data_IF_245884170382
#
_entry.id   IF_245884170382
#
_cell.length_a   1.000
_cell.length_b   1.000
_cell.length_c   1.000
_cell.angle_alpha   90.00
_cell.angle_beta   90.00
_cell.angle_gamma   90.00
#
_symmetry.space_group_name_H-M   'P 1'
#
loop_
_entity.id
_entity.type
_entity.pdbx_description
1 polymer ?
#
# COMPACT_ATOMS: atom_id res chain seq x y z
N UNK A 1 21.53 0.69 -4.53
CA UNK A 1 21.02 -0.35 -3.89
C UNK A 1 22.64 -1.76 -4.17
N UNK A 2 22.41 -2.47 -3.58
CA UNK A 2 24.08 -3.61 -3.74
C UNK A 2 24.07 -4.21 -5.17
N UNK A 3 24.93 -4.03 -5.83
CA UNK A 3 24.87 -5.25 -7.01
C UNK A 3 25.00 -6.77 -6.69
N UNK A 4 25.85 -6.93 -5.31
CA UNK A 4 25.59 -8.43 -5.35
C UNK A 4 24.14 -9.26 -4.92
N UNK A 5 24.01 -10.21 -5.63
CA UNK A 5 23.11 -11.11 -5.55
C UNK A 5 22.81 -11.88 -4.34
N UNK A 6 23.72 -12.31 -3.28
CA UNK A 6 23.30 -12.45 -2.01
C UNK A 6 23.10 -11.73 -0.87
N UNK A 7 23.50 -10.77 -1.42
CA UNK A 7 23.09 -9.32 -0.39
C UNK A 7 21.63 -9.23 -0.76
N UNK A 8 21.15 -8.85 -2.15
CA UNK A 8 19.58 -9.46 -2.35
C UNK A 8 18.85 -10.32 -1.70
N UNK A 9 19.48 -11.46 -1.47
CA UNK A 9 18.45 -12.47 -1.05
C UNK A 9 18.06 -11.98 0.41
N UNK A 10 19.59 -12.09 0.95
CA UNK A 10 19.64 -11.61 2.78
C UNK A 10 18.52 -10.42 2.74
N UNK A 11 18.47 -9.28 2.01
CA UNK A 11 17.51 -8.14 2.30
C UNK A 11 16.14 -8.44 2.47
N UNK A 12 15.85 -9.62 1.20
CA UNK A 12 14.45 -9.64 0.86
C UNK A 12 14.11 -10.75 1.90
N UNK A 13 15.00 -11.94 2.74
CA UNK A 13 14.21 -12.64 3.32
C UNK A 13 14.31 -12.22 4.86
N UNK A 14 15.12 -11.60 5.37
CA UNK A 14 15.13 -10.57 6.24
C UNK A 14 13.51 -9.53 6.16
N UNK A 15 13.11 -9.15 4.98
CA UNK A 15 12.40 -8.45 4.64
C UNK A 15 10.85 -8.98 5.42
N UNK A 16 10.97 -10.09 4.64
CA UNK A 16 9.80 -10.80 4.80
C UNK A 16 9.93 -12.02 5.98
N UNK A 17 10.92 -12.09 6.75
CA UNK A 17 10.35 -12.73 7.87
C UNK A 17 10.47 -11.59 9.01
N UNK A 18 10.82 -10.73 8.76
CA UNK A 18 10.38 -9.53 9.82
C UNK A 18 8.46 -8.97 9.92
N UNK A 19 8.19 -8.75 8.50
CA UNK A 19 7.12 -8.10 7.91
C UNK A 19 5.94 -9.62 8.49
N UNK A 20 6.39 -10.57 8.08
CA UNK A 20 5.13 -11.96 8.15
C UNK A 20 4.86 -12.14 9.83
N UNK A 21 6.23 -12.54 10.45
CA UNK A 21 6.01 -12.68 11.60
C UNK A 21 5.32 -11.40 12.38
N UNK A 22 5.49 -10.47 12.17
CA UNK A 22 4.79 -9.12 12.97
C UNK A 22 2.98 -9.20 12.58
N UNK A 23 2.89 -9.69 10.97
CA UNK A 23 1.57 -9.68 10.34
C UNK A 23 1.19 -11.05 11.46
N UNK A 24 1.29 -11.95 11.56
CA UNK A 24 1.17 -13.17 12.05
C UNK A 24 0.63 -13.11 13.71
N UNK A 25 1.72 -12.57 14.36
CA UNK A 25 1.69 -11.55 15.93
C UNK A 25 0.45 -10.99 15.90
N UNK A 26 0.40 -10.00 15.39
CA UNK A 26 -0.96 -8.97 15.22
C UNK A 26 -2.20 -9.54 15.27
N UNK A 27 -2.04 -10.42 14.11
CA UNK A 27 -3.39 -11.22 13.67
C UNK A 27 -3.74 -12.38 15.10
N UNK A 28 -3.01 -12.48 15.60
CA UNK A 28 -3.85 -13.46 17.03
C UNK A 28 -4.55 -12.18 17.79
N UNK A 29 -4.25 -11.55 18.36
CA UNK A 29 -5.30 -10.31 18.56
C UNK A 29 -6.64 -9.88 17.74
N UNK A 30 -6.38 -9.90 16.45
CA UNK A 30 -7.74 -9.62 15.73
C UNK A 30 -8.74 -10.94 15.77
N UNK A 31 -8.34 -12.25 15.87
CA UNK A 31 -8.65 -13.17 15.74
C UNK A 31 -9.42 -13.76 17.37
N UNK A 32 -8.89 -12.94 18.38
CA UNK A 32 -9.39 -12.81 20.04
C UNK A 32 -10.72 -11.89 19.82
N UNK A 33 -10.15 -10.68 19.20
CA UNK A 33 -11.52 -10.05 19.28
C UNK A 33 -12.84 -9.89 18.19
N UNK A 34 -12.65 -11.17 17.45
CA UNK A 34 -13.79 -11.39 16.33
C UNK A 34 -14.79 -11.84 17.13
N UNK A 35 -15.35 -12.44 18.20
CA UNK A 35 -16.24 -12.57 19.24
C UNK A 35 -17.15 -11.43 20.19
N UNK A 36 -16.25 -10.48 19.63
CA UNK A 36 -17.25 -9.25 20.97
C UNK A 36 -17.74 -8.33 19.71
N UNK A 37 -18.58 -7.75 20.49
CA UNK A 37 -19.88 -6.77 19.77
C UNK A 37 -19.68 -6.19 19.13
N UNK A 38 -18.72 -5.23 19.30
CA UNK A 38 -18.36 -3.92 18.39
C UNK A 38 -16.57 -4.57 17.61
N UNK A 39 -16.26 -6.05 17.46
CA UNK A 39 -15.17 -6.00 17.03
C UNK A 39 -14.81 -5.45 15.14
N UNK A 40 -15.52 -5.28 14.46
CA UNK A 40 -15.50 -4.41 13.24
C UNK A 40 -14.58 -3.21 13.58
N UNK A 41 -14.89 -2.15 14.58
CA UNK A 41 -14.17 -1.20 14.44
C UNK A 41 -12.40 -1.28 15.11
N UNK A 42 -12.59 -2.61 16.12
CA UNK A 42 -11.19 -3.34 16.62
C UNK A 42 -10.43 -3.90 15.20
N UNK A 43 -11.18 -4.58 14.40
CA UNK A 43 -10.57 -5.40 13.53
C UNK A 43 -10.06 -4.54 12.50
N UNK A 44 -10.78 -3.09 12.18
CA UNK A 44 -10.16 -1.81 11.43
C UNK A 44 -8.88 -1.17 11.62
N UNK A 45 -8.99 -1.11 13.11
CA UNK A 45 -7.81 0.01 13.88
C UNK A 45 -6.75 -0.79 13.62
N UNK A 46 -6.88 -2.61 13.86
CA UNK A 46 -5.35 -3.77 13.43
C UNK A 46 -5.30 -3.69 11.92
N UNK A 47 -6.08 -3.32 11.00
CA UNK A 47 -6.48 -3.08 9.72
C UNK A 47 -5.35 -1.85 8.87
N UNK A 48 -5.50 -0.74 10.12
CA UNK A 48 -4.53 0.53 9.53
C UNK A 48 -3.38 0.09 10.79
N UNK A 49 -3.08 -0.34 11.47
CA UNK A 49 -1.62 -0.72 12.18
C UNK A 49 -1.19 -1.74 10.84
N UNK A 50 -1.80 -2.50 10.52
CA UNK A 50 -1.54 -3.37 9.46
C UNK A 50 -0.17 -2.51 7.92
N UNK A 51 -0.70 -1.59 7.59
CA UNK A 51 0.20 -0.58 6.81
C UNK A 51 1.21 -0.05 7.20
N UNK A 52 1.77 -0.24 8.09
CA UNK A 52 2.82 0.68 9.33
C UNK A 52 3.95 -0.73 8.60
N UNK A 53 3.24 -2.06 8.96
CA UNK A 53 4.73 -3.42 8.65
C UNK A 53 5.27 -2.89 7.94
N UNK A 54 5.10 -3.31 6.28
CA UNK A 54 6.27 -2.98 5.97
C UNK A 54 7.28 -2.13 5.72
N UNK A 55 6.84 -0.74 5.51
CA UNK A 55 8.27 0.00 5.97
C UNK A 55 8.65 0.11 7.52
N UNK A 56 8.11 -0.39 8.47
CA UNK A 56 9.09 -0.41 9.69
C UNK A 56 9.98 -2.01 9.43
N UNK A 57 9.83 -2.91 8.50
CA UNK A 57 10.39 -3.71 8.30
C UNK A 57 11.83 -3.58 7.17
N UNK A 58 11.64 -2.53 6.02
CA UNK A 58 12.20 -2.19 5.67
C UNK A 58 13.33 -1.21 6.33
N UNK A 59 12.55 -0.57 7.82
CA UNK A 59 13.52 0.45 8.06
C UNK A 59 14.77 -0.43 9.03
N UNK A 60 13.92 -1.60 9.67
CA UNK A 60 14.98 -2.65 10.35
C UNK A 60 15.80 -3.51 9.43
N UNK A 61 15.78 -3.81 8.23
CA UNK A 61 16.63 -4.41 7.07
C UNK A 61 17.70 -3.48 7.19
N UNK A 62 17.36 -2.27 6.93
CA UNK A 62 18.18 -0.96 5.80
C UNK A 62 19.05 -0.60 7.14
N UNK A 63 19.03 -0.23 8.03
CA UNK A 63 19.42 0.42 9.84
C UNK A 63 20.42 -0.65 10.48
N UNK A 64 19.29 -1.62 10.63
CA UNK A 64 20.15 -2.56 11.99
C UNK A 64 21.11 -3.71 10.85
N UNK A 65 20.67 -4.22 9.52
CA UNK A 65 21.29 -5.23 9.38
C UNK A 65 22.58 -4.96 8.21
N UNK A 66 21.81 -3.63 7.60
CA UNK A 66 22.69 -3.28 6.63
C UNK A 66 23.59 -2.45 7.05
N UNK A 67 23.07 -1.31 8.18
CA UNK A 67 23.82 -0.29 8.70
C UNK A 67 24.13 0.53 7.41
N UNK A 68 22.81 1.09 6.91
CA UNK A 68 22.93 1.93 5.53
C UNK A 68 22.86 3.28 6.51
N UNK A 69 23.47 4.40 5.62
CA UNK A 69 23.45 5.80 6.49
C UNK A 69 22.53 6.58 5.62
N UNK A 70 22.27 7.68 6.18
CA UNK A 70 21.29 8.80 5.12
C UNK A 70 21.42 9.97 6.40
N UNK A 71 20.68 11.37 5.50
CA UNK A 71 20.91 12.47 5.77
C UNK A 71 20.23 12.62 7.64
N UNK A 72 20.93 13.52 8.19
CA UNK A 72 19.99 13.71 9.69
C UNK A 72 18.58 13.70 9.78
N UNK A 73 18.31 14.63 8.85
CA UNK A 73 16.57 14.96 8.12
C UNK A 73 16.26 13.23 7.94
N UNK A 74 16.29 12.40 7.16
CA UNK A 74 15.60 11.37 6.70
C UNK A 74 16.32 9.93 7.78
N UNK A 75 17.16 10.47 8.17
CA UNK A 75 17.20 9.14 9.57
C UNK A 75 16.34 9.71 10.79
N UNK A 76 16.05 11.06 10.78
CA UNK A 76 14.82 11.75 11.93
C UNK A 76 13.53 11.22 11.66
N UNK A 77 13.19 10.97 10.23
CA UNK A 77 12.24 10.46 9.54
C UNK A 77 12.02 9.21 9.79
N UNK A 78 12.94 8.05 9.76
CA UNK A 78 12.66 6.84 9.67
C UNK A 78 12.94 6.45 11.31
N UNK A 79 13.43 7.43 12.23
CA UNK A 79 13.43 6.95 13.71
C UNK A 79 11.83 7.01 13.90
N UNK A 80 10.75 8.40 13.58
CA UNK A 80 9.98 8.65 13.86
C UNK A 80 9.11 7.71 13.46
N UNK A 81 9.11 7.28 12.19
CA UNK A 81 8.17 6.58 11.55
C UNK A 81 8.45 4.91 12.61
N UNK A 82 9.37 4.47 12.65
CA UNK A 82 9.93 3.50 13.66
C UNK A 82 9.33 3.19 15.21
N UNK A 83 9.78 4.40 15.55
CA UNK A 83 8.83 4.54 17.10
C UNK A 83 7.26 4.56 16.95
N UNK A 84 6.72 5.23 16.12
CA UNK A 84 5.41 5.07 16.17
C UNK A 84 4.37 3.85 15.63
N UNK A 85 5.25 3.10 14.97
CA UNK A 85 5.32 2.07 14.56
C UNK A 85 4.89 0.90 15.82
N UNK A 86 5.86 1.19 16.63
CA UNK A 86 6.37 0.06 17.82
C UNK A 86 4.85 0.97 18.86
N UNK A 87 4.72 1.96 18.98
CA UNK A 87 3.97 3.11 19.62
C UNK A 87 2.49 2.55 19.47
N UNK A 88 2.24 1.95 17.86
CA UNK A 88 0.50 1.80 17.64
C UNK A 88 0.82 0.12 18.07
N UNK A 89 1.47 -0.47 18.04
CA UNK A 89 1.27 -1.71 18.06
C UNK A 89 1.13 -1.84 19.49
N UNK A 90 1.61 -1.52 20.36
CA UNK A 90 1.32 -1.64 21.82
C UNK A 90 -0.24 -0.84 22.41
N UNK A 91 -0.54 0.18 21.34
CA UNK A 91 -1.49 0.94 22.15
C UNK A 91 -2.83 0.09 21.21
N UNK A 92 -2.64 -0.51 20.27
CA UNK A 92 -3.75 -1.46 19.47
C UNK A 92 -4.22 -2.85 20.43
N UNK A 93 -2.71 -3.09 21.16
CA UNK A 93 -3.35 -4.11 21.89
C UNK A 93 -3.96 -3.61 23.34
N UNK A 94 -3.53 -2.55 23.95
CA UNK A 94 -4.21 -2.30 25.23
C UNK A 94 -5.25 -1.53 24.39
N UNK A 95 -6.02 -1.47 23.69
CA UNK A 95 -7.54 -1.01 23.11
C UNK A 95 -8.12 -2.14 23.23
N UNK A 96 -7.66 -3.03 22.58
CA UNK A 96 -8.13 -4.58 22.69
C UNK A 96 -9.24 -4.73 24.20
N UNK A 97 -8.13 -4.40 25.10
CA UNK A 97 -8.53 -4.65 26.24
C UNK A 97 -9.12 -3.81 27.48
N UNK A 98 -8.59 -2.34 27.23
CA UNK A 98 -8.72 -1.34 28.06
C UNK A 98 -10.19 -0.16 27.88
N UNK A 99 -10.25 -0.11 26.51
CA UNK A 99 -11.18 1.40 26.38
C UNK A 99 -12.20 0.47 25.45
N UNK A 100 -13.45 0.62 26.05
CA UNK A 100 -14.14 1.51 25.01
C UNK A 100 -14.64 3.03 24.89
N UNK A 101 -14.74 3.32 23.28
CA UNK A 101 -14.74 4.34 22.69
C UNK A 101 -13.99 5.54 23.16
N UNK A 102 -12.52 5.33 23.42
CA UNK A 102 -11.24 6.47 22.62
C UNK A 102 -10.60 5.72 21.52
N UNK A 103 -10.27 5.88 20.30
CA UNK A 103 -9.28 5.51 19.49
C UNK A 103 -8.25 5.95 19.61
N UNK A 104 -7.36 6.06 20.30
CA UNK A 104 -5.65 7.01 20.93
C UNK A 104 -4.88 6.84 19.77
N UNK A 105 -4.74 5.37 18.92
CA UNK A 105 -4.51 4.62 17.75
C UNK A 105 -4.79 5.88 16.60
N UNK A 106 -6.17 6.39 16.50
CA UNK A 106 -6.49 7.63 14.79
C UNK A 106 -5.50 8.85 15.64
N UNK A 107 -5.44 8.86 17.12
CA UNK A 107 -4.75 10.53 16.95
C UNK A 107 -3.22 10.41 16.87
N UNK A 108 -2.73 9.02 17.25
CA UNK A 108 -1.34 8.90 16.43
C UNK A 108 -1.04 8.98 15.34
N UNK A 109 -2.25 8.25 14.51
CA UNK A 109 -1.69 8.57 13.01
C UNK A 109 -1.51 9.45 12.68
N UNK A 110 -3.04 10.05 13.15
CA UNK A 110 -2.79 11.28 13.19
C UNK A 110 -1.24 12.70 13.06
N UNK A 111 -1.28 12.91 13.99
CA UNK A 111 -0.11 13.47 14.52
C UNK A 111 1.10 13.07 13.43
N UNK A 112 1.65 11.31 13.87
CA UNK A 112 2.17 11.15 13.15
C UNK A 112 2.77 11.47 11.08
N UNK A 113 1.31 11.51 10.70
CA UNK A 113 1.12 11.41 9.60
C UNK A 113 1.22 13.20 8.79
N UNK A 114 0.62 14.45 10.13
CA UNK A 114 1.30 15.72 9.68
C UNK A 114 2.56 15.73 9.63
N UNK A 115 3.14 15.27 11.20
CA UNK A 115 4.78 15.64 11.16
C UNK A 115 5.47 15.04 10.20
N UNK A 116 5.37 14.18 9.54
CA UNK A 116 6.07 13.22 8.55
C UNK A 116 5.60 13.79 7.24
N UNK A 117 4.46 14.23 6.80
CA UNK A 117 4.67 15.14 5.83
C UNK A 117 5.08 16.42 5.90
N UNK A 118 5.22 17.36 6.98
CA UNK A 118 5.92 18.49 7.10
C UNK A 118 7.17 18.24 7.13
N UNK A 119 8.08 17.21 7.42
CA UNK A 119 9.48 16.90 7.22
C UNK A 119 9.71 16.68 6.06
N UNK A 120 8.78 15.74 5.17
CA UNK A 120 8.82 15.49 3.72
C UNK A 120 8.99 16.84 2.87
N UNK A 121 7.67 17.46 2.77
CA UNK A 121 8.25 18.46 2.10
C UNK A 121 8.27 19.82 2.36
N UNK A 122 8.76 19.78 3.96
CA UNK A 122 9.85 21.09 3.66
C UNK A 122 11.26 20.59 3.46
N UNK A 123 11.61 19.72 3.19
CA UNK A 123 12.72 19.16 2.93
C UNK A 123 13.19 18.16 2.09
N UNK A 124 11.84 18.74 0.84
CA UNK A 124 12.04 17.80 -0.44
C UNK A 124 13.16 17.26 -1.10
N UNK A 125 14.19 18.32 -1.03
CA UNK A 125 15.28 17.89 -1.86
C UNK A 125 16.22 16.81 -1.01
N UNK A 126 16.34 16.82 -0.03
CA UNK A 126 16.47 15.77 1.06
C UNK A 126 15.80 14.48 0.73
N UNK A 127 14.93 14.50 0.41
CA UNK A 127 14.03 13.01 0.55
C UNK A 127 14.12 12.42 -1.21
N UNK A 128 14.77 13.05 -1.42
CA UNK A 128 15.18 12.75 -2.84
C UNK A 128 15.78 10.94 -3.31
N UNK A 129 16.59 11.26 -1.32
CA UNK A 129 17.48 10.27 -1.16
C UNK A 129 16.45 8.45 -1.07
N UNK A 130 15.19 9.03 -0.69
CA UNK A 130 13.99 7.91 -0.98
C UNK A 130 13.11 7.58 -1.85
N UNK A 131 13.50 8.58 -3.20
CA UNK A 131 12.47 8.77 -4.15
C UNK A 131 11.54 9.23 -3.89
N UNK A 132 11.23 10.29 -2.66
CA UNK A 132 10.12 10.38 -2.20
C UNK A 132 10.03 12.26 -1.71
N UNK A 133 10.56 12.82 -3.13
CA UNK A 133 10.53 14.49 -3.54
C UNK A 133 9.86 14.66 -4.15
N UNK A 134 8.80 15.35 -3.70
CA UNK A 134 7.71 15.80 -4.36
C UNK A 134 7.77 16.55 -5.63
N UNK A 135 9.06 17.57 -5.69
CA UNK A 135 9.24 17.88 -6.82
C UNK A 135 9.89 16.98 -8.20
N UNK A 136 10.32 16.61 -7.50
CA UNK A 136 11.11 15.20 -9.11
C UNK A 136 9.79 14.55 -9.76
N UNK A 137 9.94 15.03 -11.01
CA UNK A 137 9.19 14.50 -12.20
C UNK A 137 7.88 14.86 -12.22
N UNK A 138 7.08 15.87 -11.21
CA UNK A 138 5.90 15.92 -10.92
C UNK A 138 5.18 15.69 -12.00
N UNK A 139 5.51 16.43 -13.23
CA UNK A 139 4.16 16.35 -14.09
C UNK A 139 3.99 14.62 -14.58
N UNK A 140 4.84 13.67 -14.28
CA UNK A 140 4.92 12.59 -14.70
C UNK A 140 4.09 11.86 -13.58
N UNK A 141 4.19 12.02 -12.44
CA UNK A 141 3.06 11.35 -11.08
C UNK A 141 1.81 12.43 -11.53
N UNK A 142 1.87 13.49 -11.66
CA UNK A 142 0.12 13.95 -12.19
C UNK A 142 -0.18 13.27 -13.32
N UNK A 143 0.32 12.81 -14.40
CA UNK A 143 0.22 12.43 -15.35
C UNK A 143 -0.46 10.84 -14.96
N UNK A 144 0.20 9.87 -14.54
CA UNK A 144 0.16 8.55 -13.89
C UNK A 144 -0.78 8.57 -13.33
N UNK A 145 -1.33 9.28 -12.17
CA UNK A 145 -2.85 9.58 -11.52
C UNK A 145 -3.63 9.99 -11.68
N UNK A 146 -3.68 10.67 -13.26
CA UNK A 146 -4.29 11.12 -14.14
C UNK A 146 -5.48 9.83 -14.66
N UNK A 147 -4.01 9.28 -15.36
CA UNK A 147 -4.85 7.72 -15.94
C UNK A 147 -4.86 6.75 -15.17
N UNK A 148 -5.26 6.61 -13.75
CA UNK A 148 -5.45 5.92 -12.68
C UNK A 148 -7.00 6.00 -12.62
N UNK A 149 -7.48 7.66 -12.05
CA UNK A 149 -8.29 8.07 -11.82
C UNK A 149 -9.70 7.94 -12.98
N UNK A 150 -8.85 8.20 -14.60
CA UNK A 150 -9.19 7.68 -14.90
C UNK A 150 -10.13 6.50 -15.66
N UNK A 151 -9.28 5.02 -15.70
CA UNK A 151 -9.45 4.14 -15.37
C UNK A 151 -10.36 4.02 -14.15
N UNK A 152 -10.15 3.95 -13.09
CA UNK A 152 -11.50 4.27 -11.83
C UNK A 152 -12.14 4.54 -12.60
N UNK A 153 -12.83 6.08 -12.97
CA UNK A 153 -14.18 6.62 -13.59
C UNK A 153 -15.18 5.70 -14.87
N UNK A 154 -14.11 4.90 -15.43
CA UNK A 154 -14.49 3.98 -17.12
C UNK A 154 -15.03 2.72 -16.07
N UNK A 155 -14.28 2.44 -14.85
CA UNK A 155 -14.54 1.12 -13.91
C UNK A 155 -16.34 1.32 -13.57
N UNK A 156 -16.69 2.77 -13.33
CA UNK A 156 -17.21 2.69 -12.38
C UNK A 156 -19.21 3.43 -13.08
N UNK A 157 -18.67 3.03 -14.41
CA UNK A 157 -19.50 3.00 -15.87
C UNK A 157 -20.77 2.37 -15.49
N UNK A 158 -20.82 0.97 -14.63
CA UNK A 158 -21.68 -0.07 -15.26
C UNK A 158 -22.90 0.53 -13.82
N UNK A 159 -21.82 0.62 -12.82
CA UNK A 159 -22.69 1.24 -11.11
C UNK A 159 -23.34 2.54 -11.57
N UNK A 160 -22.44 3.67 -12.44
CA UNK A 160 -23.37 4.57 -12.33
C UNK A 160 -24.86 4.58 -12.91
N UNK A 161 -25.26 3.83 -14.19
CA UNK A 161 -26.18 3.13 -14.67
C UNK A 161 -27.07 2.63 -14.07
N UNK A 162 -26.74 2.04 -12.97
CA UNK A 162 -27.60 0.92 -11.84
C UNK A 162 -27.86 1.96 -10.59
N UNK A 163 -27.03 2.76 -10.35
CA UNK A 163 -27.31 4.34 -9.35
C UNK A 163 -28.47 5.06 -9.91
N UNK A 164 -27.88 5.56 -11.18
CA UNK A 164 -28.95 6.24 -12.01
C UNK A 164 -30.74 6.24 -11.99
N UNK A 165 -30.66 4.94 -10.82
CA UNK A 165 -31.77 3.95 -11.49
C UNK A 165 -32.50 4.21 -9.41
N UNK A 166 -31.80 4.57 -8.92
CA UNK A 166 -31.64 4.78 -7.20
C UNK A 166 -31.78 6.62 -6.88
N UNK A 167 -32.54 6.80 -6.03
CA UNK A 167 -32.18 8.57 -5.90
C UNK A 167 -30.80 9.03 -5.09
N UNK A 168 -30.18 8.53 -5.53
CA UNK A 168 -28.67 8.60 -5.42
C UNK A 168 -27.92 10.39 -5.69
N UNK A 169 -27.53 10.96 -4.35
CA UNK A 169 -27.13 12.37 -4.99
C UNK A 169 -25.65 12.34 -5.31
N UNK A 170 -25.09 12.34 -7.04
CA UNK A 170 -23.90 12.40 -7.20
C UNK A 170 -23.05 12.92 -6.57
N UNK A 171 -23.56 14.33 -6.14
CA UNK A 171 -23.20 15.91 -5.54
C UNK A 171 -22.56 15.46 -4.32
N UNK A 172 -23.26 14.50 -3.50
CA UNK A 172 -22.81 14.09 -2.24
C UNK A 172 -22.06 12.71 -1.86
N UNK A 173 -21.75 12.01 -2.98
CA UNK A 173 -20.55 10.84 -3.29
C UNK A 173 -19.27 12.33 -3.93
N UNK A 174 -19.56 13.42 -4.86
CA UNK A 174 -18.09 13.78 -4.92
C UNK A 174 -17.39 14.43 -4.18
N UNK A 175 -18.45 14.85 -3.31
CA UNK A 175 -18.11 15.78 -2.21
C UNK A 175 -17.18 14.74 -0.67
N UNK A 176 -17.84 13.54 -0.69
CA UNK A 176 -17.37 12.57 0.31
C UNK A 176 -15.82 11.90 -0.31
N UNK A 177 -16.07 12.04 -1.95
CA UNK A 177 -14.66 11.57 -2.10
C UNK A 177 -13.65 12.70 -2.05
N UNK A 178 -13.99 13.93 -2.19
CA UNK A 178 -12.91 15.16 -2.29
C UNK A 178 -12.15 15.24 -0.54
N UNK A 179 -12.92 15.53 0.01
CA UNK A 179 -12.94 14.85 1.70
C UNK A 179 -12.26 14.02 1.80
N UNK A 180 -12.47 12.96 1.57
CA UNK A 180 -12.03 11.15 1.81
C UNK A 180 -10.05 11.62 1.22
N UNK A 181 -10.41 12.18 -0.10
CA UNK A 181 -8.72 12.81 -0.21
C UNK A 181 -7.99 13.08 0.60
N UNK A 182 -8.73 14.19 0.73
CA UNK A 182 -7.70 15.63 1.45
C UNK A 182 -7.57 14.94 2.94
N UNK A 183 -8.70 14.28 3.22
CA UNK A 183 -8.49 13.69 4.67
C UNK A 183 -6.95 12.45 4.93
N UNK A 184 -7.57 11.68 4.01
CA UNK A 184 -6.66 10.55 3.83
C UNK A 184 -5.01 11.01 3.51
N UNK A 185 -5.09 12.03 2.93
CA UNK A 185 -3.25 12.67 2.36
C UNK A 185 -2.94 13.41 3.62
N UNK A 186 -3.77 13.87 4.27
CA UNK A 186 -3.56 14.83 5.91
C UNK A 186 -3.09 13.93 6.74
N UNK A 187 -3.73 12.62 7.19
CA UNK A 187 -4.22 12.17 8.30
C UNK A 187 -3.69 10.53 8.24
N UNK A 188 -3.46 10.60 7.01
CA UNK A 188 -3.27 8.87 6.18
C UNK A 188 -1.95 9.07 5.60
N UNK A 189 -0.93 9.77 6.04
CA UNK A 189 0.12 9.57 4.65
C UNK A 189 1.29 8.41 5.02
N UNK A 190 1.21 8.26 6.68
CA UNK A 190 2.23 7.21 6.61
C UNK A 190 1.50 6.11 6.96
N UNK A 191 0.19 5.80 6.55
CA UNK A 191 -0.28 4.47 6.14
C UNK A 191 -0.35 4.28 4.82
N UNK A 192 -0.04 5.37 3.78
CA UNK A 192 0.11 4.51 2.13
C UNK A 192 1.85 4.50 2.24
N UNK A 193 2.31 5.48 3.13
CA UNK A 193 4.03 5.83 2.79
C UNK A 193 4.26 4.52 3.56
N UNK A 194 3.88 4.07 4.59
CA UNK A 194 4.41 2.46 5.32
C UNK A 194 4.02 1.34 4.29
N UNK A 195 2.95 1.45 3.44
CA UNK A 195 2.99 -0.13 2.64
C UNK A 195 3.58 0.33 1.28
N UNK A 196 3.49 1.45 0.70
CA UNK A 196 4.25 1.63 -0.40
C UNK A 196 6.14 1.65 -0.27
N UNK A 197 6.51 1.97 0.93
CA UNK A 197 8.12 2.16 1.00
C UNK A 197 8.40 0.50 1.21
N UNK A 198 7.33 -0.33 1.65
CA UNK A 198 8.05 -1.69 1.98
C UNK A 198 7.64 -2.18 0.55
N UNK A 199 6.72 -2.12 -0.48
CA UNK A 199 6.09 -2.92 -1.46
C UNK A 199 7.09 -2.60 -3.11
N UNK A 200 6.89 -1.02 -3.14
CA UNK A 200 7.29 -0.68 -4.19
C UNK A 200 8.94 -0.30 -4.46
N UNK A 201 9.58 0.61 -3.01
CA UNK A 201 10.69 1.27 -2.74
C UNK A 201 11.38 -0.11 -2.80
N UNK A 202 11.33 -1.01 -1.52
CA UNK A 202 12.13 -1.69 -0.74
C UNK A 202 12.30 -3.49 -1.83
N UNK A 203 10.83 -4.10 -1.74
CA UNK A 203 11.08 -5.45 -2.48
C UNK A 203 10.54 -5.48 -3.96
N UNK A 204 9.84 -4.94 -4.28
CA UNK A 204 9.75 -4.89 -5.68
C UNK A 204 10.95 -4.52 -6.79
N UNK A 205 12.00 -3.63 -6.43
CA UNK A 205 13.06 -3.27 -7.03
C UNK A 205 14.14 -4.74 -6.83
N UNK A 206 14.41 -5.56 -5.67
CA UNK A 206 14.93 -6.20 -5.25
C UNK A 206 14.99 -7.57 -5.76
N UNK A 207 12.92 -7.33 -5.91
CA UNK A 207 12.57 -9.09 -6.82
C UNK A 207 12.77 -8.93 -8.66
N UNK A 208 12.66 -7.16 -8.51
CA UNK A 208 13.28 -7.20 -9.91
C UNK A 208 14.76 -7.45 -10.22
N UNK A 209 15.25 -7.34 -9.95
CA UNK A 209 16.83 -7.73 -10.06
C UNK A 209 17.07 -8.87 -9.84
N UNK A 210 16.01 -10.36 -9.09
CA UNK A 210 16.43 -11.71 -9.00
C UNK A 210 15.91 -12.25 -10.37
N UNK A 211 15.02 -11.67 -10.73
CA UNK A 211 13.61 -12.28 -11.48
C UNK A 211 13.42 -11.59 -12.68
N UNK A 212 13.82 -10.69 -13.34
CA UNK A 212 13.93 -9.85 -14.43
C UNK A 212 12.23 -8.66 -13.74
N UNK A 213 12.60 -7.59 -14.73
CA UNK A 213 11.13 -7.00 -14.34
C UNK A 213 9.94 -7.41 -14.05
N UNK A 214 9.26 -8.12 -14.97
CA UNK A 214 7.81 -8.79 -15.21
C UNK A 214 7.85 -9.51 -14.17
N UNK A 215 8.50 -10.58 -13.70
CA UNK A 215 8.53 -11.81 -13.06
C UNK A 215 8.42 -11.07 -11.33
N UNK A 216 9.36 -10.28 -11.24
CA UNK A 216 9.73 -9.49 -9.92
C UNK A 216 8.73 -8.30 -9.41
N UNK A 217 7.81 -8.32 -10.04
CA UNK A 217 6.45 -7.13 -10.09
C UNK A 217 5.30 -7.87 -9.92
N UNK A 218 5.06 -9.30 -10.35
CA UNK A 218 4.07 -10.56 -10.57
C UNK A 218 4.09 -11.07 -9.06
N UNK A 219 5.53 -11.54 -8.58
CA UNK A 219 5.81 -11.71 -7.05
C UNK A 219 5.87 -11.01 -6.11
N UNK A 220 5.58 -9.90 -6.25
CA UNK A 220 5.90 -8.53 -5.51
C UNK A 220 3.94 -8.54 -5.30
N UNK A 221 3.29 -8.80 -5.72
CA UNK A 221 1.89 -8.10 -6.25
C UNK A 221 1.25 -9.58 -5.52
N UNK A 222 1.65 -10.68 -5.49
CA UNK A 222 1.26 -11.80 -4.93
C UNK A 222 2.13 -11.83 -3.06
N UNK A 223 2.75 -11.36 -3.20
CA UNK A 223 3.04 -11.15 -1.65
C UNK A 223 2.04 -10.38 -1.14
N UNK A 224 1.78 -9.61 -1.74
CA UNK A 224 0.64 -8.28 -1.23
C UNK A 224 -0.18 -8.93 -1.13
N UNK A 225 -0.51 -9.58 -1.61
CA UNK A 225 -2.06 -10.13 -1.96
C UNK A 225 -1.97 -11.00 -0.66
N UNK A 226 -1.21 -12.07 -0.50
CA UNK A 226 -1.26 -12.82 0.80
C UNK A 226 -1.14 -12.48 1.94
N UNK A 227 -0.54 -11.35 1.81
CA UNK A 227 -0.15 -10.22 2.99
C UNK A 227 -1.64 -10.39 3.96
N UNK A 228 -2.96 -10.13 2.98
CA UNK A 228 -4.09 -9.60 3.71
C UNK A 228 -4.90 -10.82 4.08
N UNK A 229 -4.45 -12.01 4.01
CA UNK A 229 -5.02 -13.10 4.40
C UNK A 229 -5.72 -12.92 5.67
N UNK A 230 -5.12 -12.29 6.76
CA UNK A 230 -5.81 -12.07 7.97
C UNK A 230 -6.60 -11.43 7.71
N UNK A 231 -7.17 -10.42 7.30
CA UNK A 231 -8.19 -9.33 7.34
C UNK A 231 -9.44 -10.04 5.70
N UNK A 232 -8.89 -10.50 4.99
CA UNK A 232 -9.98 -10.98 4.76
C UNK A 232 -10.78 -12.12 5.21
N UNK A 233 -10.37 -13.02 6.36
CA UNK A 233 -10.94 -13.59 6.83
C UNK A 233 -11.90 -13.23 8.26
N UNK A 234 -11.34 -11.83 8.79
CA UNK A 234 -11.71 -11.02 9.68
C UNK A 234 -12.76 -9.34 9.51
N UNK A 235 -12.16 -9.47 8.28
CA UNK A 235 -12.82 -8.08 8.38
C UNK A 235 -13.23 -8.01 6.56
N UNK A 236 -12.79 -7.83 5.76
CA UNK A 236 -13.50 -8.05 5.02
C UNK A 236 -14.15 -7.98 4.03
N UNK A 237 -14.24 -9.64 4.39
CA UNK A 237 -15.52 -10.51 3.64
C UNK A 237 -15.45 -11.80 4.68
N UNK A 238 -15.48 -12.17 5.98
CA UNK A 238 -15.28 -12.98 7.25
C UNK A 238 -16.96 -13.76 6.46
N UNK A 239 -17.94 -13.20 5.72
CA UNK A 239 -19.05 -14.52 5.08
C UNK A 239 -18.21 -15.20 3.87
N UNK A 240 -17.22 -14.71 3.05
CA UNK A 240 -16.95 -15.46 1.76
C UNK A 240 -15.34 -15.58 1.76
N UNK A 241 -14.36 -15.51 2.93
CA UNK A 241 -13.19 -15.57 2.90
C UNK A 241 -12.31 -15.92 1.73
N UNK A 242 -13.18 -17.34 1.34
CA UNK A 242 -12.20 -17.65 0.05
C UNK A 242 -12.18 -17.12 -1.43
N UNK A 243 -13.39 -16.63 -1.10
CA UNK A 243 -13.64 -15.61 -2.56
C UNK A 243 -12.89 -14.42 -2.24
N UNK A 244 -12.81 -13.76 -1.24
CA UNK A 244 -12.36 -12.45 -0.97
C UNK A 244 -10.63 -12.83 -1.14
N UNK A 245 -9.76 -13.58 -0.71
CA UNK A 245 -8.53 -14.25 -0.91
C UNK A 245 -8.00 -14.34 -1.97
N UNK A 246 -8.76 -14.61 -2.99
CA UNK A 246 -8.87 -14.83 -4.58
C UNK A 246 -8.81 -13.61 -5.11
N UNK A 247 -9.73 -12.76 -4.43
CA UNK A 247 -10.17 -11.12 -4.78
C UNK A 247 -8.55 -10.63 -4.94
N UNK A 248 -8.29 -10.39 -3.13
CA UNK A 248 -7.26 -9.50 -3.15
C UNK A 248 -6.15 -10.17 -3.56
N UNK A 249 -5.86 -11.45 -3.91
CA UNK A 249 -4.49 -11.96 -4.60
C UNK A 249 -4.50 -11.42 -5.91
N UNK A 250 -5.80 -11.01 -6.79
CA UNK A 250 -6.05 -10.98 -8.27
C UNK A 250 -5.57 -9.71 -7.91
N UNK A 251 -6.35 -8.66 -7.22
CA UNK A 251 -6.46 -7.51 -7.38
C UNK A 251 -5.08 -6.61 -7.21
N UNK A 252 -3.80 -7.30 -5.71
CA UNK A 252 -2.75 -7.10 -5.34
C UNK A 252 -1.62 -6.95 -6.64
N UNK A 253 -1.85 -8.44 -7.41
CA UNK A 253 -1.53 -8.64 -9.00
C UNK A 253 -1.30 -7.54 -9.91
N UNK A 254 -2.67 -7.19 -10.21
CA UNK A 254 -3.24 -6.40 -11.16
C UNK A 254 -2.75 -4.89 -10.68
N UNK A 255 -3.38 -4.43 -9.65
CA UNK A 255 -2.98 -3.00 -8.97
C UNK A 255 -1.06 -3.03 -8.74
N UNK A 256 -0.95 -4.12 -8.41
CA UNK A 256 0.62 -4.26 -8.18
C UNK A 256 1.56 -3.39 -9.90
N UNK A 257 1.09 -4.41 -10.82
CA UNK A 257 1.45 -4.07 -12.19
C UNK A 257 1.39 -2.47 -12.40
N UNK A 258 0.19 -1.70 -12.04
CA UNK A 258 -0.03 -0.54 -12.15
C UNK A 258 1.23 0.54 -11.27
N UNK A 259 0.62 -0.34 -10.03
CA UNK A 259 1.77 0.31 -9.10
C UNK A 259 3.04 0.59 -9.71
N UNK A 260 3.88 -0.54 -9.98
CA UNK A 260 4.87 -0.72 -10.00
C UNK A 260 5.71 0.35 -11.94
N UNK A 261 4.62 -0.01 -12.95
CA UNK A 261 4.80 0.90 -13.80
C UNK A 261 4.69 2.40 -13.59
N UNK A 262 4.33 2.71 -12.41
CA UNK A 262 4.07 4.04 -12.22
C UNK A 262 5.24 4.67 -11.50
N UNK A 263 5.79 3.60 -10.42
CA UNK A 263 7.09 4.26 -9.63
C UNK A 263 8.43 4.34 -10.27
N UNK A 264 8.38 2.88 -11.64
CA UNK A 264 9.42 2.81 -12.23
C UNK A 264 9.47 3.95 -13.61
N UNK A 265 8.35 4.31 -13.77
CA UNK A 265 7.81 5.97 -14.91
C UNK A 265 8.36 7.07 -14.00
N UNK A 266 7.69 7.34 -13.09
CA UNK A 266 8.03 8.59 -12.32
C UNK A 266 9.54 8.77 -11.57
N UNK A 267 10.21 7.65 -10.91
CA UNK A 267 11.08 7.32 -9.92
C UNK A 267 10.82 8.27 -8.87
N UNK A 268 9.57 8.15 -8.22
CA UNK A 268 8.91 9.09 -7.16
C UNK A 268 8.13 8.32 -6.78
N UNK A 269 8.43 8.18 -5.14
CA UNK A 269 7.51 7.07 -4.58
C UNK A 269 6.24 7.82 -3.94
N UNK A 270 5.98 9.05 -4.62
CA UNK A 270 4.71 9.60 -4.46
C UNK A 270 3.58 9.42 -5.24
N UNK A 271 4.04 8.69 -6.62
CA UNK A 271 3.22 8.01 -7.49
C UNK A 271 2.49 7.29 -6.94
N UNK A 272 2.88 6.15 -6.34
CA UNK A 272 2.64 4.71 -5.79
C UNK A 272 1.52 5.18 -4.63
N UNK A 273 1.64 6.34 -3.93
CA UNK A 273 0.94 6.50 -2.72
C UNK A 273 0.41 7.34 -2.77
N UNK A 274 0.15 8.11 -3.81
CA UNK A 274 -1.31 8.75 -4.19
C UNK A 274 -2.04 8.17 -5.14
N UNK A 275 -2.23 7.14 -5.76
CA UNK A 275 -2.33 6.26 -6.53
C UNK A 275 -3.15 5.08 -5.17
N UNK A 276 -2.44 4.73 -4.68
CA UNK A 276 -2.97 3.71 -4.01
C UNK A 276 -4.12 4.54 -2.73
N UNK A 277 -3.74 5.87 -1.93
CA UNK A 277 -4.72 6.49 -1.64
C UNK A 277 -5.58 6.50 -2.47
N UNK A 278 -6.05 6.97 -3.83
CA UNK A 278 -6.96 7.27 -4.52
C UNK A 278 -8.15 5.90 -4.62
N UNK A 279 -7.28 4.81 -5.26
CA UNK A 279 -7.75 3.44 -4.73
C UNK A 279 -8.65 3.25 -3.51
N UNK A 280 -8.21 3.63 -2.52
CA UNK A 280 -8.48 3.41 -0.84
C UNK A 280 -10.15 4.10 -0.94
N UNK A 281 -9.50 5.48 -1.43
CA UNK A 281 -10.65 6.47 -1.36
C UNK A 281 -12.06 6.42 -2.34
N UNK A 282 -11.91 5.90 -3.44
CA UNK A 282 -12.83 5.64 -4.29
C UNK A 282 -13.67 3.80 -3.96
N UNK A 283 -12.71 3.06 -3.12
CA UNK A 283 -13.09 1.61 -2.52
C UNK A 283 -14.32 2.43 -1.55
N UNK A 284 -13.70 2.61 -0.62
CA UNK A 284 -14.57 3.30 0.80
C UNK A 284 -15.82 3.79 0.15
N UNK A 285 -15.47 4.96 -0.55
CA UNK A 285 -16.98 6.09 -1.09
C UNK A 285 -17.86 5.19 -1.71
N UNK A 286 -17.65 4.24 -2.57
CA UNK A 286 -18.88 3.63 -3.52
C UNK A 286 -18.71 2.19 -3.21
N UNK A 287 -18.26 1.37 -2.56
CA UNK A 287 -18.27 0.12 -2.57
C UNK A 287 -18.50 -0.18 -0.83
N UNK A 288 -18.86 0.53 0.13
CA UNK A 288 -19.44 1.04 0.89
C UNK A 288 -18.30 0.17 2.46
N UNK A 289 -17.40 -0.10 2.03
CA UNK A 289 -15.93 -0.51 3.08
C UNK A 289 -16.13 -1.92 3.28
N UNK A 290 -15.95 -2.25 4.55
CA UNK A 290 -15.50 -3.91 5.07
C UNK A 290 -17.15 -4.63 4.86
N UNK A 291 -16.59 -5.77 4.80
CA UNK A 291 -17.45 -6.99 4.78
C UNK A 291 -18.37 -7.74 3.87
N UNK A 292 -17.80 -6.95 2.39
CA UNK A 292 -18.73 -7.60 1.30
C UNK A 292 -18.79 -8.90 1.05
N UNK A 293 -19.86 -9.64 0.44
CA UNK A 293 -20.25 -10.33 0.37
C UNK A 293 -20.01 -10.75 -1.45
N UNK A 294 -19.15 -11.97 -1.24
CA UNK A 294 -18.71 -11.84 -2.71
C UNK A 294 -19.60 -12.90 -3.36
N UNK A 295 -20.08 -12.64 -4.76
CA UNK A 295 -20.55 -13.89 -5.82
C UNK A 295 -19.82 -14.62 -6.63
N UNK A 296 -19.87 -15.58 -6.82
CA UNK A 296 -18.70 -16.07 -8.32
C UNK A 296 -19.08 -15.36 -9.20
N UNK A 297 -20.41 -14.22 -9.74
CA UNK A 297 -20.05 -13.45 -10.74
C UNK A 297 -19.23 -12.35 -10.35
N UNK A 298 -19.03 -11.75 -9.06
CA UNK A 298 -18.66 -10.35 -8.96
C UNK A 298 -16.79 -10.40 -8.42
N UNK A 299 -17.13 -11.40 -8.12
CA UNK A 299 -15.41 -12.29 -8.32
C UNK A 299 -14.68 -12.24 -9.72
N UNK A 300 -15.56 -12.40 -10.62
CA UNK A 300 -14.80 -12.96 -12.03
C UNK A 300 -14.97 -11.93 -12.92
N UNK A 301 -16.25 -10.39 -12.17
CA UNK A 301 -16.22 -8.99 -12.73
C UNK A 301 -15.24 -8.36 -12.38
N UNK A 302 -14.62 -8.19 -10.74
CA UNK A 302 -13.35 -7.82 -10.56
C UNK A 302 -12.20 -8.37 -11.24
N UNK A 303 -11.96 -9.27 -11.18
CA UNK A 303 -10.26 -10.02 -11.82
C UNK A 303 -10.14 -9.52 -13.30
N UNK A 304 -11.54 -9.56 -13.94
CA UNK A 304 -11.61 -9.32 -15.59
C UNK A 304 -11.03 -7.82 -15.71
N UNK A 305 -12.27 -7.33 -15.09
CA UNK A 305 -12.10 -5.73 -14.91
C UNK A 305 -10.71 -4.96 -14.57
N UNK A 306 -9.77 -6.18 -13.35
CA UNK A 306 -8.47 -5.38 -13.24
C UNK A 306 -7.47 -6.02 -13.76
N UNK A 307 -7.77 -6.91 -14.66
CA UNK A 307 -7.19 -7.60 -16.22
C UNK A 307 -7.04 -6.86 -16.72
N UNK A 308 -8.28 -6.55 -17.71
CA UNK A 308 -8.46 -5.69 -18.41
C UNK A 308 -7.82 -4.56 -18.77
N UNK A 309 -7.69 -3.95 -16.95
CA UNK A 309 -7.37 -1.94 -17.27
C UNK A 309 -5.90 -2.44 -16.70
N UNK A 310 -4.95 -3.07 -15.65
CA UNK A 310 -3.99 -3.12 -15.60
C UNK A 310 -2.93 -3.58 -15.80
N UNK A 311 -3.18 -5.10 -16.85
CA UNK A 311 -2.24 -5.78 -17.05
C UNK A 311 -1.40 -5.62 -18.57
N UNK A 312 -2.01 -4.88 -19.39
CA UNK A 312 -1.76 -4.19 -20.31
C UNK A 312 -0.11 -2.94 -20.10
N UNK A 313 0.10 -2.67 -18.91
CA UNK A 313 0.58 -2.09 -18.43
C UNK A 313 1.72 -3.31 -17.82
N UNK A 314 1.90 -3.97 -18.64
CA UNK A 314 2.96 -5.75 -17.95
C UNK A 314 4.02 -5.35 -19.21
N UNK A 315 3.18 -4.92 -20.80
CA UNK A 315 3.75 -5.05 -21.92
C UNK A 315 4.43 -3.50 -21.90
N UNK A 316 4.36 -2.39 -21.53
CA UNK A 316 5.13 -1.18 -21.35
C UNK A 316 6.55 -1.11 -21.08
N UNK A 317 7.21 -0.39 -22.20
CA UNK A 317 8.17 -0.12 -22.03
C UNK A 317 9.38 -0.04 -20.81
N UNK A 318 8.58 0.27 -20.01
CA UNK A 318 9.22 0.54 -18.51
C UNK A 318 9.32 -0.99 -18.12
N UNK A 319 8.74 -2.33 -18.75
CA UNK A 319 8.75 -3.05 -18.05
C UNK A 319 9.68 -4.03 -18.96
N UNK A 320 10.07 -3.32 -20.35
CA UNK A 320 10.82 -4.23 -21.09
C UNK A 320 12.43 -3.98 -20.19
N UNK A 321 13.30 -5.26 -21.02
CA UNK A 321 14.71 -4.88 -20.76
C UNK A 321 15.21 -5.80 -19.10
N UNK A 322 16.14 -7.23 -19.18
CA UNK A 322 16.51 -7.55 -18.17
C UNK A 322 17.55 -6.40 -17.23
N UNK A 323 17.03 -6.39 -15.82
CA UNK A 323 18.53 -6.29 -15.01
C UNK A 323 19.81 -6.50 -15.66
N UNK A 324 20.11 -7.53 -16.22
CA UNK A 324 21.53 -8.15 -16.22
C UNK A 324 21.97 -7.48 -17.59
N UNK A 325 21.03 -7.49 -18.47
CA UNK A 325 21.48 -6.74 -19.96
C UNK A 325 22.09 -5.53 -19.58
N UNK A 326 22.73 -4.74 -19.07
CA UNK A 326 22.92 -3.66 -19.08
C UNK A 326 24.63 -3.74 -18.46
N UNK A 327 25.58 -4.89 -18.07
CA UNK A 327 26.82 -5.06 -18.07
C UNK A 327 27.22 -5.05 -18.86
N UNK A 328 27.22 -5.04 -20.54
CA UNK A 328 27.70 -5.45 -21.39
C UNK A 328 27.60 -4.22 -22.38
N UNK A 329 26.96 -2.85 -22.36
CA UNK A 329 27.36 -1.88 -23.24
C UNK A 329 27.77 -0.42 -21.94
N UNK A 330 29.14 -0.82 -20.91
CA UNK A 330 29.28 0.32 -20.82
C UNK A 330 30.92 -0.01 -20.26
N UNK A 331 31.28 -0.12 -21.66
CA UNK A 331 32.92 -0.66 -22.11
C UNK A 331 32.98 -0.26 -23.87
N UNK A 332 32.60 1.10 -23.98
CA UNK A 332 33.53 1.64 -24.98
C UNK A 332 33.09 3.18 -24.94
#
# INVERSE_FOLDING_TARGET
MSNDIKLVKKEINSFLIINFVLIAFISIFIFMVKSKSDSVDFISNFAVLFMYIPAFSVIVVLKKIENYSFTPTVDKFLKVFAIATILRIIISIVEVFLIDGIILSSLIDTFVSLYLLYLTLYNASEFEALNLSITKNFKKVLFVILIFTMIKLIGLIPDFFDISSKSVNIGEIIVMGLIGLISNFLIGFNLFFGEEFGWRYFLQPRLQKLYGKKIGVLICGSIWGIWHLPLCITLYSPKTPFYCIINHLSICIFLGIFLGYAYMKTKNLWAPILIHLVNNVISIVLIGGFETVFTPRLLLESIIYSMIFFLPFLFTKEYKGNVIDKKESMDI
#
